data_IF_540680917557
#
_entry.id   IF_540680917557
#
_cell.length_a   1.000
_cell.length_b   1.000
_cell.length_c   1.000
_cell.angle_alpha   90.00
_cell.angle_beta   90.00
_cell.angle_gamma   90.00
#
_symmetry.space_group_name_H-M   'P 1'
#
loop_
_entity.id
_entity.type
_entity.pdbx_description
1 polymer ?
#
# COMPACT_ATOMS: atom_id res chain seq x y z
N UNK A 1 27.66 5.67 -18.81
CA UNK A 1 26.39 6.62 -18.79
C UNK A 1 25.43 5.69 -19.06
N UNK A 2 25.01 5.11 -17.92
CA UNK A 2 24.28 5.25 -16.67
C UNK A 2 24.52 4.07 -16.31
N UNK A 3 25.28 3.58 -15.53
CA UNK A 3 25.84 2.08 -14.50
C UNK A 3 26.20 2.44 -13.31
N UNK A 4 25.35 3.34 -12.28
CA UNK A 4 25.95 3.81 -11.34
C UNK A 4 25.16 3.67 -9.92
N UNK A 5 23.96 3.30 -10.21
CA UNK A 5 22.89 3.52 -8.85
C UNK A 5 22.30 1.94 -8.39
N UNK A 6 23.29 0.90 -8.92
CA UNK A 6 22.98 -0.75 -8.26
C UNK A 6 24.42 -0.78 -6.90
N UNK A 7 24.86 0.20 -6.33
CA UNK A 7 25.84 -0.06 -5.56
C UNK A 7 25.54 -0.21 -3.60
N UNK A 8 24.83 0.71 -3.87
CA UNK A 8 24.05 1.01 -2.64
C UNK A 8 23.80 -0.34 -1.25
N UNK A 9 23.23 -1.26 -1.69
CA UNK A 9 22.60 -2.08 -0.96
C UNK A 9 22.85 -3.57 -1.36
N UNK A 10 24.51 -3.88 -2.21
CA UNK A 10 24.90 -4.85 -2.00
C UNK A 10 25.86 -5.00 -0.89
N UNK A 11 26.58 -4.09 -0.68
CA UNK A 11 27.59 -3.58 0.08
C UNK A 11 27.08 -3.45 1.79
N UNK A 12 25.72 -3.54 1.62
CA UNK A 12 25.16 -3.61 3.09
C UNK A 12 24.56 -4.93 3.30
N UNK A 13 24.15 -5.57 2.46
CA UNK A 13 23.70 -6.96 3.13
C UNK A 13 24.85 -8.49 3.55
N UNK A 14 26.12 -8.29 2.79
CA UNK A 14 27.11 -8.74 2.76
C UNK A 14 27.96 -8.86 4.55
N UNK A 15 27.55 -7.66 5.41
CA UNK A 15 28.31 -7.51 6.82
C UNK A 15 27.20 -8.89 7.78
N UNK A 16 25.84 -8.94 7.48
CA UNK A 16 25.19 -9.33 8.57
C UNK A 16 24.92 -11.53 8.09
N UNK A 17 25.54 -11.73 7.49
CA UNK A 17 25.03 -13.18 6.89
C UNK A 17 26.45 -13.63 6.75
N UNK A 18 26.95 -14.11 7.57
CA UNK A 18 28.64 -15.09 7.51
C UNK A 18 28.64 -15.95 6.77
N UNK A 19 28.56 -15.73 5.33
CA UNK A 19 29.04 -16.19 4.26
C UNK A 19 29.82 -15.72 3.48
N UNK A 20 30.56 -17.28 3.71
CA UNK A 20 32.45 -16.68 2.92
C UNK A 20 32.39 -17.43 2.35
N UNK A 21 31.87 -16.36 1.21
CA UNK A 21 31.78 -17.36 -0.33
C UNK A 21 31.89 -15.91 -1.45
N UNK A 22 32.61 -15.32 -2.44
CA UNK A 22 31.77 -14.50 -3.62
C UNK A 22 30.79 -14.95 -4.44
N UNK A 23 29.68 -15.13 -4.11
CA UNK A 23 28.35 -15.13 -4.75
C UNK A 23 27.70 -14.13 -5.51
N UNK A 24 28.89 -14.05 -6.94
CA UNK A 24 27.76 -13.20 -7.87
C UNK A 24 26.40 -13.45 -7.94
N UNK A 25 25.25 -12.22 -7.36
CA UNK A 25 24.24 -12.31 -7.98
C UNK A 25 23.84 -12.46 -8.97
N UNK A 26 23.57 -13.56 -9.43
CA UNK A 26 22.97 -14.01 -10.99
C UNK A 26 21.76 -12.53 -11.90
N UNK A 27 21.41 -12.27 -10.83
CA UNK A 27 19.78 -11.65 -11.12
C UNK A 27 19.74 -10.17 -10.06
N UNK A 28 19.31 -9.05 -10.09
CA UNK A 28 19.13 -8.20 -9.24
C UNK A 28 18.16 -7.20 -9.22
N UNK A 29 16.91 -6.80 -8.73
CA UNK A 29 16.44 -6.05 -9.35
C UNK A 29 15.68 -4.68 -8.33
N UNK A 30 15.49 -3.92 -8.08
CA UNK A 30 15.16 -2.62 -7.36
C UNK A 30 13.61 -2.23 -7.69
N UNK A 31 12.80 -2.25 -6.72
CA UNK A 31 11.69 -1.11 -6.77
C UNK A 31 11.81 -0.12 -5.86
N UNK A 32 11.25 1.34 -5.85
CA UNK A 32 11.23 2.45 -5.24
C UNK A 32 9.72 2.43 -5.28
N UNK A 33 9.00 2.09 -3.93
CA UNK A 33 7.95 2.10 -3.60
C UNK A 33 7.43 3.50 -2.81
N UNK A 34 6.92 4.81 -3.81
CA UNK A 34 7.05 5.95 -3.10
C UNK A 34 5.99 5.87 -1.71
N UNK A 35 5.18 5.34 -1.77
CA UNK A 35 3.85 5.22 -1.02
C UNK A 35 3.41 3.76 -0.58
N UNK A 36 4.61 3.24 0.09
CA UNK A 36 4.46 1.54 0.36
C UNK A 36 3.91 1.60 2.17
N UNK A 37 4.40 2.79 3.10
CA UNK A 37 3.61 2.76 4.19
C UNK A 37 3.53 4.20 4.62
N UNK A 38 2.26 3.89 5.35
CA UNK A 38 1.38 4.92 5.70
C UNK A 38 1.73 5.75 6.71
N UNK A 39 2.59 7.26 7.14
CA UNK A 39 3.18 7.45 8.16
C UNK A 39 1.73 7.91 8.95
N UNK A 40 0.90 8.81 8.29
CA UNK A 40 0.09 9.43 9.03
C UNK A 40 -1.37 9.17 8.83
N UNK A 41 -2.76 8.76 8.92
CA UNK A 41 -3.43 7.79 8.47
C UNK A 41 -4.68 9.34 8.31
N UNK A 42 -5.72 9.13 7.92
CA UNK A 42 -6.80 10.14 7.34
C UNK A 42 -7.54 9.74 8.61
N UNK A 43 -7.51 8.87 9.50
CA UNK A 43 -8.27 8.58 11.12
C UNK A 43 -9.77 8.28 10.65
N UNK A 44 -10.82 8.25 9.23
CA UNK A 44 -12.04 7.41 8.99
C UNK A 44 -11.92 6.27 7.79
N UNK A 45 -12.23 5.77 8.59
CA UNK A 45 -12.73 4.02 7.65
C UNK A 45 -12.47 4.43 5.82
N UNK A 46 -13.11 5.47 5.67
CA UNK A 46 -13.50 5.63 4.27
C UNK A 46 -13.70 6.95 4.16
N UNK A 47 -13.75 7.57 2.53
CA UNK A 47 -14.10 8.81 2.00
C UNK A 47 -15.65 8.59 1.02
N UNK A 48 -16.03 8.90 1.25
CA UNK A 48 -17.73 8.88 0.27
C UNK A 48 -17.86 10.48 -0.01
N UNK A 49 -18.44 11.04 -1.05
CA UNK A 49 -19.21 12.15 -1.68
C UNK A 49 -20.39 11.36 -2.33
N UNK A 50 -21.50 11.82 -1.61
CA UNK A 50 -22.93 11.25 -1.81
C UNK A 50 -23.61 12.51 -3.25
N UNK A 51 -22.86 13.68 -3.56
CA UNK A 51 -23.44 14.61 -4.57
C UNK A 51 -23.20 13.82 -5.85
N UNK A 52 -22.07 13.08 -6.13
CA UNK A 52 -21.28 12.20 -7.31
C UNK A 52 -21.29 10.96 -6.80
N UNK A 53 -21.76 10.35 -5.78
CA UNK A 53 -21.92 8.77 -5.48
C UNK A 53 -20.52 7.85 -5.61
N UNK A 54 -18.78 8.46 -4.76
CA UNK A 54 -17.99 8.67 -5.38
C UNK A 54 -17.17 7.91 -3.88
N UNK A 55 -16.45 7.15 -4.05
CA UNK A 55 -16.18 6.71 -2.53
C UNK A 55 -14.58 6.33 -2.71
N UNK A 56 -14.10 6.56 -1.75
CA UNK A 56 -12.28 6.33 -1.88
C UNK A 56 -12.10 5.14 -0.62
N UNK A 57 -11.08 4.33 -0.71
CA UNK A 57 -10.71 3.64 0.47
C UNK A 57 -9.47 2.77 0.69
N UNK A 58 -8.09 2.54 1.29
CA UNK A 58 -7.30 2.28 1.56
C UNK A 58 -6.68 1.87 2.72
N UNK A 59 -5.81 0.87 2.79
CA UNK A 59 -4.58 1.42 4.01
C UNK A 59 -4.05 2.82 4.57
N UNK A 60 -4.08 3.86 4.06
CA UNK A 60 -3.85 5.16 4.23
C UNK A 60 -5.33 5.67 4.99
N UNK A 61 -6.25 5.38 4.88
CA UNK A 61 -7.56 5.33 6.00
C UNK A 61 -7.36 5.07 7.37
N UNK A 62 -6.93 3.46 7.26
CA UNK A 62 -6.86 3.32 9.10
C UNK A 62 -5.68 2.73 9.79
N UNK A 63 -4.29 2.45 8.63
CA UNK A 63 -3.47 2.10 9.04
C UNK A 63 -2.48 1.68 7.94
N UNK A 64 -1.56 0.86 8.42
CA UNK A 64 0.07 1.25 7.80
C UNK A 64 -0.52 -0.68 7.39
N UNK A 65 -1.29 -1.23 7.11
CA UNK A 65 -1.44 -2.82 6.98
C UNK A 65 -2.43 -3.63 5.76
N UNK A 66 -1.86 -4.56 5.30
CA UNK A 66 -3.35 -5.06 4.28
C UNK A 66 -4.73 -5.36 5.26
N UNK A 67 -4.72 -5.61 6.36
CA UNK A 67 -5.70 -5.69 7.09
C UNK A 67 -6.63 -4.35 7.20
N UNK A 68 -6.19 -3.29 7.68
CA UNK A 68 -6.67 -2.44 7.78
C UNK A 68 -7.19 -1.42 6.04
N UNK A 69 -6.46 -2.17 4.96
CA UNK A 69 -7.13 -1.95 3.67
C UNK A 69 -8.21 -2.78 3.24
N UNK A 70 -8.13 -3.44 4.04
CA UNK A 70 -9.74 -4.30 3.39
C UNK A 70 -10.58 -3.96 4.27
N UNK A 71 -10.75 -3.80 5.88
CA UNK A 71 -11.68 -3.16 6.59
C UNK A 71 -11.94 -1.72 6.18
N UNK A 72 -11.01 -0.84 5.80
CA UNK A 72 -11.70 0.01 4.78
C UNK A 72 -12.25 0.06 3.70
N UNK A 73 -12.32 -1.07 2.63
CA UNK A 73 -13.10 -1.38 1.42
C UNK A 73 -14.86 -1.99 1.92
N UNK A 74 -14.17 -3.47 2.89
CA UNK A 74 -16.03 -3.23 3.54
C UNK A 74 -16.42 -2.02 4.11
N UNK A 75 -16.03 -1.30 5.20
CA UNK A 75 -16.96 -0.55 5.43
C UNK A 75 -17.58 0.23 4.28
N UNK A 76 -16.51 0.69 3.58
CA UNK A 76 -17.25 1.85 1.68
C UNK A 76 -18.04 0.29 1.07
N UNK A 77 -17.72 -0.15 1.26
CA UNK A 77 -19.22 -1.48 0.35
C UNK A 77 -20.38 -1.07 1.28
N UNK A 78 -20.30 -1.33 2.13
CA UNK A 78 -21.83 -1.41 2.94
C UNK A 78 -22.18 -0.14 3.07
N UNK A 79 -21.38 0.98 2.96
CA UNK A 79 -21.86 2.06 3.15
C UNK A 79 -22.70 2.81 1.71
N UNK A 80 -21.79 2.13 0.62
CA UNK A 80 -22.63 1.95 -0.63
C UNK A 80 -23.75 1.37 -0.97
N UNK A 81 -23.85 -0.23 0.13
CA UNK A 81 -25.33 -0.70 -0.25
C UNK A 81 -26.38 -0.69 0.51
N UNK A 82 -26.18 0.55 1.80
CA UNK A 82 -27.64 1.13 2.38
C UNK A 82 -27.37 2.77 1.60
N UNK A 83 -26.74 3.56 1.02
CA UNK A 83 -27.05 4.28 0.19
C UNK A 83 -28.19 4.17 -1.20
N UNK A 84 -27.90 3.14 -1.50
CA UNK A 84 -28.48 2.20 -2.64
C UNK A 84 -29.90 1.78 -2.03
N UNK A 85 -30.25 0.94 -1.18
CA UNK A 85 -31.18 -0.01 -0.24
C UNK A 85 -32.48 1.42 -0.18
N UNK A 86 -31.48 2.98 0.18
CA UNK A 86 -32.64 3.86 0.52
C UNK A 86 -33.52 4.76 -0.46
N UNK A 87 -32.70 4.36 -1.95
CA UNK A 87 -33.21 4.88 -3.21
C UNK A 87 -34.41 4.40 -3.77
N UNK A 88 -34.09 2.51 -3.71
CA UNK A 88 -35.05 1.40 -4.10
C UNK A 88 -36.24 1.51 -3.92
N UNK A 89 -37.09 2.31 -3.68
CA UNK A 89 -38.56 2.40 -2.87
C UNK A 89 -38.76 2.81 -4.30
N UNK A 90 -38.98 2.01 -5.08
CA UNK A 90 -40.22 2.42 -6.48
C UNK A 90 -41.60 1.29 -6.56
#
# INVERSE_FOLDING_TARGET
MLDDEADCNSRRRNRRVGCSAAAQETFSAVHRCRYALVEETAGVAFLWDDEIRLGACGDWCLGPRVEAAFDSGEALAEAIQQTQGANLVV
#
